data_IF_281574676599
#
_entry.id   IF_281574676599
#
_cell.length_a   1.000
_cell.length_b   1.000
_cell.length_c   1.000
_cell.angle_alpha   90.00
_cell.angle_beta   90.00
_cell.angle_gamma   90.00
#
_symmetry.space_group_name_H-M   'P 1'
#
loop_
_entity.id
_entity.type
_entity.pdbx_description
1 polymer ?
#
# COMPACT_ATOMS: atom_id res chain seq x y z
N UNK A 1 0.35 16.93 27.63
CA UNK A 1 0.73 17.29 26.34
C UNK A 1 -0.18 15.86 25.73
N UNK A 2 -1.01 16.62 24.45
CA UNK A 2 -1.44 15.71 24.04
C UNK A 2 -0.14 14.79 23.34
N UNK A 3 -0.80 13.34 23.75
CA UNK A 3 -0.12 12.51 23.02
C UNK A 3 -0.12 11.70 21.75
N UNK A 4 -0.96 12.82 20.85
CA UNK A 4 -1.20 12.45 19.15
C UNK A 4 -0.43 13.04 18.58
N UNK A 5 0.17 12.19 17.47
CA UNK A 5 0.75 12.39 16.99
C UNK A 5 0.46 13.71 15.43
N UNK A 6 0.65 14.48 14.81
CA UNK A 6 0.41 14.76 13.77
C UNK A 6 0.39 14.07 12.37
N UNK A 7 1.19 12.93 12.58
CA UNK A 7 1.13 12.46 11.19
C UNK A 7 0.97 10.83 11.72
N UNK A 8 0.73 9.86 10.95
CA UNK A 8 0.90 8.35 10.66
C UNK A 8 1.64 7.71 9.66
N UNK A 9 2.67 6.66 10.28
CA UNK A 9 3.55 6.03 9.43
C UNK A 9 2.93 4.61 8.89
N UNK A 10 2.69 3.96 7.54
CA UNK A 10 1.82 3.08 7.61
C UNK A 10 3.08 2.05 6.76
N UNK A 11 3.50 1.07 7.01
CA UNK A 11 4.25 0.22 6.35
C UNK A 11 3.28 -0.39 5.23
N UNK A 12 4.58 -0.41 3.85
CA UNK A 12 3.18 -1.28 3.01
C UNK A 12 4.14 -2.59 1.82
N UNK A 13 3.64 -3.35 1.83
CA UNK A 13 4.45 -4.38 1.18
C UNK A 13 3.64 -4.81 -0.11
N UNK A 14 4.86 -4.01 -1.06
CA UNK A 14 4.60 -4.60 -2.83
C UNK A 14 4.77 -5.87 -2.97
N UNK A 15 4.16 -7.07 -3.24
CA UNK A 15 5.03 -7.60 -3.90
C UNK A 15 4.51 -7.96 -5.61
N UNK A 16 5.81 -7.72 -6.45
CA UNK A 16 5.68 -8.49 -7.82
C UNK A 16 5.91 -9.79 -8.29
N UNK A 17 5.19 -10.53 -8.87
CA UNK A 17 5.59 -11.88 -9.41
C UNK A 17 5.57 -11.84 -11.33
N UNK A 18 6.94 -11.56 -11.31
CA UNK A 18 7.65 -11.71 -12.67
C UNK A 18 7.35 -13.14 -12.83
N UNK A 19 6.92 -13.84 -12.53
CA UNK A 19 6.60 -15.24 -13.10
C UNK A 19 5.55 -15.40 -13.82
N UNK A 20 4.49 -15.13 -13.19
CA UNK A 20 3.17 -14.96 -13.33
C UNK A 20 2.96 -13.63 -14.36
N UNK A 21 3.68 -12.47 -14.12
CA UNK A 21 3.54 -11.19 -15.13
C UNK A 21 5.02 -10.69 -15.25
N UNK A 22 5.17 -11.01 -16.56
CA UNK A 22 6.72 -11.09 -16.83
C UNK A 22 7.02 -9.37 -17.11
N UNK A 23 6.23 -8.19 -17.20
CA UNK A 23 5.90 -7.07 -17.16
C UNK A 23 5.85 -6.37 -15.93
N UNK A 24 5.46 -7.17 -15.01
CA UNK A 24 5.77 -6.36 -13.39
C UNK A 24 4.50 -5.46 -13.02
N UNK A 25 3.51 -5.10 -14.03
CA UNK A 25 2.33 -4.51 -14.22
C UNK A 25 1.23 -4.84 -13.37
N UNK A 26 1.46 -6.24 -13.00
CA UNK A 26 0.71 -6.87 -11.97
C UNK A 26 1.42 -6.53 -10.52
N UNK A 27 0.85 -6.06 -9.45
CA UNK A 27 1.37 -6.43 -8.37
C UNK A 27 0.66 -6.11 -7.28
N UNK A 28 0.68 -6.57 -6.22
CA UNK A 28 -0.31 -6.92 -5.25
C UNK A 28 0.51 -6.03 -3.58
N UNK A 29 -0.41 -5.04 -3.42
CA UNK A 29 0.46 -4.28 -2.25
C UNK A 29 -0.39 -4.33 -1.33
N UNK A 30 0.12 -3.98 -0.36
CA UNK A 30 -0.89 -4.67 1.31
C UNK A 30 0.01 -3.69 2.48
N UNK A 31 -1.27 -3.53 3.28
CA UNK A 31 -0.80 -2.20 3.84
C UNK A 31 -0.49 -3.33 5.30
N UNK A 32 1.00 -2.93 6.01
CA UNK A 32 1.19 -4.38 7.07
C UNK A 32 0.71 -3.94 8.30
N UNK A 33 1.02 -2.64 8.89
CA UNK A 33 0.52 -1.64 9.82
C UNK A 33 0.92 -0.30 10.11
N UNK A 34 0.43 0.24 10.96
CA UNK A 34 0.75 1.36 11.12
C UNK A 34 0.99 2.44 12.74
N UNK A 35 2.57 3.19 12.44
CA UNK A 35 2.93 3.11 13.47
C UNK A 35 2.95 5.17 14.25
N UNK A 36 2.69 5.57 15.20
CA UNK A 36 3.03 6.94 15.21
C UNK A 36 4.18 7.73 15.30
N UNK A 37 5.16 7.01 14.81
CA UNK A 37 6.83 7.57 14.51
C UNK A 37 7.45 6.99 13.83
N UNK A 38 8.33 7.29 13.15
CA UNK A 38 8.95 7.40 11.96
C UNK A 38 10.32 6.16 12.70
N UNK A 39 10.46 6.56 13.01
CA UNK A 39 11.40 5.16 14.07
C UNK A 39 10.94 4.34 14.50
N UNK A 40 9.72 4.04 14.34
CA UNK A 40 8.63 2.62 14.93
C UNK A 40 8.35 1.94 13.69
N UNK A 41 8.38 3.02 12.84
CA UNK A 41 8.00 2.41 11.46
C UNK A 41 9.13 1.83 10.51
N UNK A 42 10.46 2.46 10.57
CA UNK A 42 11.23 1.75 10.36
C UNK A 42 11.85 0.54 11.06
N UNK A 43 11.54 0.42 12.34
CA UNK A 43 11.90 -0.47 13.57
C UNK A 43 10.72 -1.93 12.83
N UNK A 44 10.04 -1.82 12.33
CA UNK A 44 8.95 -2.30 12.18
C UNK A 44 8.99 -2.93 10.57
N UNK A 45 8.94 -2.18 9.77
CA UNK A 45 9.88 -2.48 8.06
C UNK A 45 10.94 -3.34 7.68
N UNK A 46 12.26 -3.51 8.72
CA UNK A 46 13.05 -3.95 8.50
C UNK A 46 12.82 -5.68 9.34
N UNK A 47 11.67 -5.46 9.97
CA UNK A 47 11.11 -7.07 10.27
C UNK A 47 9.94 -7.57 9.60
N UNK A 48 9.82 -6.98 8.77
CA UNK A 48 8.47 -7.44 7.77
C UNK A 48 9.04 -9.05 7.29
N UNK A 49 9.98 -9.46 6.61
CA UNK A 49 10.00 -10.19 6.03
C UNK A 49 10.22 -11.59 6.98
N UNK A 50 10.80 -10.88 7.89
CA UNK A 50 10.80 -12.31 9.20
C UNK A 50 9.36 -12.62 9.85
N UNK A 51 8.84 -11.50 9.74
CA UNK A 51 7.50 -11.91 10.67
C UNK A 51 6.76 -12.81 8.92
N UNK A 52 7.35 -12.56 8.18
CA UNK A 52 6.29 -13.56 6.99
C UNK A 52 7.60 -14.88 6.93
N UNK A 53 8.44 -15.07 7.96
CA UNK A 53 9.03 -16.38 7.26
C UNK A 53 9.76 -16.38 6.63
N UNK A 54 10.74 -15.31 5.83
CA UNK A 54 11.80 -15.26 4.79
C UNK A 54 13.13 -14.49 6.03
N UNK A 55 13.86 -15.62 5.38
CA UNK A 55 15.52 -14.83 5.67
C UNK A 55 16.03 -14.76 4.52
N UNK A 56 17.28 -13.54 4.81
CA UNK A 56 17.71 -13.02 3.73
C UNK A 56 18.78 -14.01 2.74
N UNK A 57 19.06 -15.35 3.34
CA UNK A 57 19.43 -16.66 2.42
C UNK A 57 18.56 -17.32 1.77
N UNK A 58 16.88 -16.92 1.97
CA UNK A 58 15.79 -17.25 0.91
C UNK A 58 15.91 -16.43 -0.60
N UNK A 59 16.77 -15.33 -0.71
CA UNK A 59 16.53 -14.57 -1.85
C UNK A 59 17.95 -14.33 -2.55
N UNK A 60 18.03 -14.32 -3.96
CA UNK A 60 18.66 -13.93 -4.61
C UNK A 60 19.49 -12.38 -4.87
N UNK A 61 18.74 -11.69 -3.91
CA UNK A 61 19.42 -10.40 -3.92
C UNK A 61 18.46 -10.03 -2.76
N UNK A 62 18.85 -9.45 -1.67
CA UNK A 62 18.49 -8.80 -0.53
C UNK A 62 19.37 -7.57 0.11
N UNK A 63 18.23 -6.27 -0.38
CA UNK A 63 19.00 -5.02 0.05
C UNK A 63 18.17 -4.30 1.32
N UNK A 64 19.14 -3.95 2.08
CA UNK A 64 18.42 -2.70 2.96
C UNK A 64 19.01 -1.70 2.66
N UNK A 65 17.98 0.11 2.62
CA UNK A 65 18.33 0.83 2.27
C UNK A 65 19.15 1.89 3.61
N UNK A 66 20.01 1.41 3.57
CA UNK A 66 21.37 2.20 4.55
C UNK A 66 21.18 4.16 4.13
N UNK A 67 21.37 4.75 4.62
CA UNK A 67 21.76 6.42 4.27
C UNK A 67 23.34 6.35 3.46
N UNK A 68 23.95 5.47 3.40
CA UNK A 68 25.36 5.07 2.92
C UNK A 68 26.09 4.89 1.78
N UNK A 69 24.61 4.15 1.04
CA UNK A 69 24.40 3.39 -0.57
C UNK A 69 23.81 4.20 -1.36
N UNK A 70 24.54 4.17 -2.65
CA UNK A 70 23.22 4.25 -3.70
C UNK A 70 22.14 3.18 -3.53
N UNK A 71 20.83 3.78 -3.98
CA UNK A 71 19.61 2.90 -3.95
C UNK A 71 19.00 3.19 -5.09
N UNK A 72 18.91 1.65 -5.84
CA UNK A 72 18.26 2.12 -7.18
C UNK A 72 16.69 1.24 -6.94
N UNK A 73 16.56 0.83 -5.74
CA UNK A 73 14.94 0.28 -5.63
C UNK A 73 13.67 1.03 -5.42
N UNK A 74 14.10 2.51 -5.52
CA UNK A 74 13.22 3.22 -6.02
C UNK A 74 12.86 3.93 -4.49
N UNK A 75 12.49 5.58 -4.51
CA UNK A 75 12.54 6.17 -3.16
C UNK A 75 11.27 6.09 -2.48
N UNK A 76 11.82 5.83 -1.32
CA UNK A 76 10.95 5.58 -0.14
C UNK A 76 10.72 3.60 0.11
N UNK A 77 11.56 3.28 -0.37
CA UNK A 77 12.05 1.62 -0.03
C UNK A 77 13.18 1.74 0.38
N UNK A 78 12.46 0.88 1.70
CA UNK A 78 13.63 0.75 2.86
C UNK A 78 14.47 -0.97 2.76
N UNK A 79 13.58 -1.71 2.21
CA UNK A 79 14.15 -3.10 1.75
C UNK A 79 13.15 -3.56 0.44
N UNK A 80 14.73 -4.43 0.11
CA UNK A 80 14.19 -4.75 -1.58
C UNK A 80 14.65 -6.14 -1.11
N UNK A 81 13.86 -7.47 -1.28
CA UNK A 81 14.21 -8.85 -1.53
C UNK A 81 14.06 -9.14 -2.87
N UNK A 82 14.49 -10.30 -3.60
CA UNK A 82 14.11 -10.92 -4.89
C UNK A 82 14.07 -12.26 -4.66
N UNK A 83 13.12 -13.04 -4.70
CA UNK A 83 13.26 -14.73 -4.27
C UNK A 83 13.49 -15.57 -5.84
N UNK A 84 13.83 -16.41 -5.41
CA UNK A 84 14.67 -17.25 -6.96
C UNK A 84 13.58 -17.67 -8.02
N UNK A 85 12.40 -17.83 -7.61
CA UNK A 85 11.20 -17.71 -8.68
C UNK A 85 10.98 -16.82 -9.42
N UNK A 86 11.56 -15.05 -9.17
CA UNK A 86 11.24 -14.06 -10.00
C UNK A 86 10.56 -13.38 -9.33
N UNK A 87 9.70 -13.35 -7.52
CA UNK A 87 8.82 -12.71 -6.85
C UNK A 87 9.76 -11.89 -6.38
N UNK A 88 9.38 -10.20 -6.45
CA UNK A 88 9.96 -9.33 -6.08
C UNK A 88 9.26 -8.81 -4.99
N UNK A 89 9.55 -8.26 -3.27
CA UNK A 89 9.20 -7.79 -2.72
C UNK A 89 9.79 -6.66 -1.89
N UNK A 90 9.25 -5.17 -1.93
CA UNK A 90 9.28 -4.26 -1.95
C UNK A 90 8.77 -3.55 -0.29
N UNK A 91 9.58 -3.19 0.36
CA UNK A 91 8.94 -2.56 1.97
C UNK A 91 8.95 -1.27 1.78
N UNK A 92 7.80 -0.66 1.83
CA UNK A 92 8.17 0.85 2.10
C UNK A 92 7.37 1.70 3.40
N UNK A 93 7.55 3.20 3.76
CA UNK A 93 6.86 3.62 4.31
C UNK A 93 5.80 4.88 3.79
N UNK A 94 4.99 4.95 4.19
CA UNK A 94 3.83 6.16 3.56
C UNK A 94 3.62 7.05 4.85
N UNK A 95 3.56 8.30 5.18
CA UNK A 95 3.21 9.17 6.21
C UNK A 95 1.52 9.65 5.48
N UNK A 96 0.71 9.88 6.43
CA UNK A 96 -0.73 10.84 6.05
C UNK A 96 -0.94 11.52 7.52
N UNK A 97 -1.28 12.04 7.49
CA UNK A 97 -2.45 13.14 8.27
C UNK A 97 -3.48 12.34 9.61
N UNK A 98 -2.62 12.40 11.07
CA UNK A 98 -3.64 11.71 11.44
C UNK A 98 -5.12 12.52 12.12
N UNK A 99 -6.09 12.37 11.00
CA UNK A 99 -7.02 13.19 11.06
C UNK A 99 -8.29 12.54 11.93
N UNK A 100 -7.84 11.16 12.69
CA UNK A 100 -8.61 10.41 13.73
C UNK A 100 -8.21 10.73 15.09
N UNK A 101 -7.04 11.44 15.23
CA UNK A 101 -6.52 11.40 15.93
C UNK A 101 -6.29 10.51 17.12
N UNK A 102 -5.73 9.37 16.35
CA UNK A 102 -5.01 8.78 17.43
C UNK A 102 -4.37 8.73 18.15
N UNK A 103 -4.16 7.70 19.63
CA UNK A 103 -2.92 8.27 20.19
C UNK A 103 -1.51 7.01 20.26
N UNK A 104 -0.55 7.97 20.05
CA UNK A 104 0.52 6.83 20.40
C UNK A 104 0.33 6.52 21.83
N UNK A 105 1.31 5.07 21.47
CA UNK A 105 1.81 4.43 22.87
C UNK A 105 2.98 4.91 22.92
N UNK A 106 3.75 4.36 24.33
CA UNK A 106 5.23 4.56 24.74
C UNK A 106 6.18 3.95 23.69
N UNK A 107 6.02 2.85 22.77
CA UNK A 107 6.94 2.99 22.21
C UNK A 107 6.60 3.02 20.44
N UNK A 108 5.99 3.63 20.46
CA UNK A 108 5.48 4.88 18.93
C UNK A 108 4.51 4.44 17.98
N UNK A 109 4.09 2.71 18.54
CA UNK A 109 2.80 2.59 17.89
C UNK A 109 1.59 3.24 18.00
N UNK A 110 0.04 2.92 17.74
CA UNK A 110 -1.09 3.53 17.68
C UNK A 110 -1.76 2.60 19.00
N UNK A 111 -2.69 3.25 19.82
CA UNK A 111 -3.66 2.82 20.25
C UNK A 111 -5.06 2.24 19.38
N UNK A 112 -5.27 1.19 19.08
CA UNK A 112 -6.91 1.32 18.24
C UNK A 112 -7.53 1.70 19.47
N UNK A 113 -8.31 1.91 19.03
CA UNK A 113 -10.19 2.18 19.90
C UNK A 113 -10.67 0.84 20.01
N UNK A 114 -11.72 0.96 21.05
CA UNK A 114 -12.22 -0.03 21.61
C UNK A 114 -12.77 -0.64 20.77
N UNK A 115 -13.04 -2.11 20.47
CA UNK A 115 -13.95 -2.92 19.26
C UNK A 115 -13.14 -2.60 18.05
N UNK A 116 -12.43 -1.83 17.65
CA UNK A 116 -11.89 -1.79 15.85
C UNK A 116 -10.84 -2.56 15.93
N UNK A 117 -10.54 -3.65 15.29
CA UNK A 117 -10.03 -4.48 14.85
C UNK A 117 -8.82 -3.86 13.76
N UNK A 118 -8.83 -3.37 13.31
CA UNK A 118 -8.09 -2.58 12.30
C UNK A 118 -8.46 -1.18 11.82
N UNK A 119 -7.39 -0.35 11.28
CA UNK A 119 -7.93 0.71 9.89
C UNK A 119 -8.22 0.26 8.48
N UNK A 120 -8.91 1.26 8.18
CA UNK A 120 -8.97 1.05 6.85
C UNK A 120 -8.30 2.21 6.50
N UNK A 121 -7.60 1.93 4.95
CA UNK A 121 -7.19 3.22 4.15
C UNK A 121 -7.73 3.39 3.01
N UNK A 122 -7.34 4.63 2.53
CA UNK A 122 -8.25 4.60 1.66
C UNK A 122 -6.82 4.64 0.34
N UNK A 123 -6.68 4.13 -0.36
CA UNK A 123 -5.21 3.85 -1.94
C UNK A 123 -5.73 4.51 -3.03
N UNK A 124 -4.90 5.39 -3.51
CA UNK A 124 -4.83 5.59 -5.02
C UNK A 124 -3.77 5.14 -5.56
N UNK A 125 -4.06 4.17 -6.84
CA UNK A 125 -2.95 3.98 -7.63
C UNK A 125 -2.84 4.51 -9.18
N UNK A 126 -1.96 5.21 -9.33
CA UNK A 126 -1.80 5.90 -11.00
C UNK A 126 -0.79 5.14 -11.81
N UNK A 127 -1.23 4.99 -12.81
CA UNK A 127 -0.76 4.37 -14.36
C UNK A 127 -0.69 5.20 -15.10
N UNK A 128 0.69 5.14 -15.63
CA UNK A 128 0.95 6.59 -16.79
C UNK A 128 1.26 5.60 -18.12
N UNK A 129 0.59 4.79 -18.87
CA UNK A 129 0.88 3.83 -19.79
C UNK A 129 1.57 4.69 -21.20
N UNK A 130 1.69 5.82 -20.78
CA UNK A 130 2.58 6.81 -21.70
C UNK A 130 4.15 7.24 -21.45
N UNK A 131 4.35 7.10 -20.10
CA UNK A 131 5.08 7.23 -19.52
C UNK A 131 5.81 5.91 -20.01
N UNK A 132 5.20 4.47 -19.65
CA UNK A 132 5.29 3.18 -19.77
C UNK A 132 4.46 2.41 -20.58
N UNK A 133 4.58 2.02 -20.98
CA UNK A 133 3.35 1.20 -21.88
C UNK A 133 3.83 -0.55 -21.35
N UNK A 134 4.36 -0.59 -20.25
CA UNK A 134 4.01 -2.08 -19.75
C UNK A 134 3.33 -1.79 -18.66
N UNK A 135 3.05 -0.73 -18.17
CA UNK A 135 2.15 -0.40 -16.54
C UNK A 135 3.11 -1.04 -16.01
N UNK A 136 4.43 -0.93 -15.67
CA UNK A 136 5.03 -1.70 -14.49
C UNK A 136 5.35 -0.13 -13.63
N UNK A 137 5.63 0.74 -14.63
CA UNK A 137 5.35 2.33 -13.70
C UNK A 137 4.23 2.81 -13.07
N UNK A 138 4.17 2.58 -12.05
CA UNK A 138 3.16 2.27 -11.04
C UNK A 138 3.44 3.44 -9.93
N UNK A 139 2.40 4.30 -9.44
CA UNK A 139 2.40 5.18 -8.60
C UNK A 139 1.30 5.09 -7.32
N UNK A 140 1.56 4.17 -6.18
CA UNK A 140 0.51 3.97 -5.31
C UNK A 140 0.71 4.98 -3.80
N UNK A 141 -0.66 6.14 -3.52
CA UNK A 141 -0.39 6.26 -2.42
C UNK A 141 -1.47 6.21 -1.83
N UNK A 142 -1.34 6.56 -0.23
CA UNK A 142 -2.37 6.33 0.84
C UNK A 142 -3.23 7.83 1.03
N UNK A 143 -4.50 7.97 0.55
CA UNK A 143 -4.66 9.25 0.75
C UNK A 143 -5.68 9.49 1.84
N UNK A 144 -6.19 8.60 2.67
CA UNK A 144 -6.76 8.77 4.22
C UNK A 144 -6.93 7.56 4.82
N UNK A 145 -6.79 7.67 6.23
CA UNK A 145 -6.75 6.74 6.99
C UNK A 145 -7.92 6.52 7.98
N UNK A 146 -9.17 5.57 8.43
CA UNK A 146 -10.09 5.81 8.72
C UNK A 146 -10.16 4.86 10.01
N UNK A 147 -11.02 5.14 10.96
CA UNK A 147 -11.24 3.72 11.90
C UNK A 147 -12.64 3.26 11.14
N UNK A 148 -13.34 3.91 10.41
CA UNK A 148 -15.36 2.74 10.49
C UNK A 148 -14.88 2.62 8.64
N UNK A 149 -14.84 1.56 8.52
CA UNK A 149 -15.22 0.99 7.13
C UNK A 149 -16.11 2.36 6.09
N UNK A 150 -17.25 2.40 6.71
CA UNK A 150 -18.08 2.74 6.33
C UNK A 150 -17.90 4.32 5.55
N UNK A 151 -16.83 5.46 6.45
CA UNK A 151 -15.97 7.02 6.64
C UNK A 151 -14.73 6.65 5.30
N UNK A 152 -14.29 5.50 5.39
CA UNK A 152 -13.39 4.86 4.05
C UNK A 152 -14.06 4.94 2.85
N UNK A 153 -14.94 4.26 2.71
CA UNK A 153 -15.72 4.11 1.77
C UNK A 153 -16.21 5.28 1.01
N UNK A 154 -16.75 6.68 2.21
CA UNK A 154 -17.37 7.97 1.63
C UNK A 154 -16.51 8.67 1.10
N UNK A 155 -14.91 8.91 1.67
CA UNK A 155 -13.83 9.86 1.40
C UNK A 155 -13.70 8.89 -0.10
N UNK A 156 -13.44 7.60 -0.23
CA UNK A 156 -12.91 6.91 -1.56
C UNK A 156 -13.72 7.28 -2.51
N UNK A 157 -15.00 7.41 -2.65
CA UNK A 157 -16.22 7.72 -3.31
C UNK A 157 -15.68 9.33 -3.65
N UNK A 158 -15.12 9.86 -2.72
CA UNK A 158 -15.07 11.44 -3.28
C UNK A 158 -14.16 12.09 -3.87
N UNK A 159 -12.94 10.93 -3.60
CA UNK A 159 -11.60 11.24 -4.09
C UNK A 159 -11.30 11.88 -5.60
N UNK A 160 -12.30 11.44 -6.08
CA UNK A 160 -11.79 11.76 -7.66
C UNK A 160 -13.11 12.57 -8.03
N UNK A 161 -13.08 13.79 -8.79
CA UNK A 161 -14.44 14.47 -9.33
C UNK A 161 -14.63 13.46 -10.66
N UNK A 162 -15.84 12.95 -11.29
CA UNK A 162 -15.63 12.17 -12.32
C UNK A 162 -15.66 12.67 -13.56
N UNK A 163 -15.67 14.25 -13.34
CA UNK A 163 -15.69 15.50 -14.84
C UNK A 163 -14.32 15.93 -15.22
N UNK A 164 -12.96 15.10 -14.75
CA UNK A 164 -11.99 15.41 -14.67
C UNK A 164 -11.30 14.15 -15.31
N UNK A 165 -12.17 13.03 -15.43
CA UNK A 165 -11.79 12.03 -16.71
C UNK A 165 -12.71 12.07 -17.48
N UNK A 166 -12.17 10.91 -18.82
CA UNK A 166 -12.66 10.83 -20.13
C UNK A 166 -13.40 9.40 -19.86
N UNK A 167 -12.97 8.33 -18.78
CA UNK A 167 -14.10 7.69 -18.35
C UNK A 167 -14.04 7.20 -16.91
N UNK A 168 -15.14 6.93 -16.33
CA UNK A 168 -14.94 7.07 -14.88
C UNK A 168 -16.01 5.72 -14.66
N UNK A 169 -16.03 4.68 -13.65
CA UNK A 169 -16.46 3.53 -13.96
C UNK A 169 -16.33 3.10 -12.04
N UNK A 170 -17.57 2.60 -11.62
CA UNK A 170 -17.85 2.47 -10.46
C UNK A 170 -18.34 0.72 -10.70
N UNK A 171 -18.00 0.17 -9.20
CA UNK A 171 -18.79 -1.05 -9.17
C UNK A 171 -20.25 -0.96 -9.63
N UNK A 172 -21.03 -0.43 -8.97
CA UNK A 172 -22.67 0.05 -9.20
C UNK A 172 -22.87 0.30 -10.70
N UNK A 173 -22.17 0.98 -10.93
CA UNK A 173 -22.39 1.38 -12.68
C UNK A 173 -22.16 -0.34 -13.66
N UNK A 174 -21.37 -0.78 -13.17
CA UNK A 174 -21.07 -2.11 -13.97
C UNK A 174 -22.08 -3.14 -13.46
N UNK A 175 -23.07 -3.21 -12.57
CA UNK A 175 -24.11 -4.44 -12.52
C UNK A 175 -23.35 -5.75 -12.01
N UNK A 176 -22.69 -5.99 -11.95
CA UNK A 176 -22.04 -7.45 -11.72
C UNK A 176 -20.63 -7.49 -12.65
N UNK A 177 -20.39 -6.90 -13.61
CA UNK A 177 -19.01 -7.08 -14.59
C UNK A 177 -17.64 -6.73 -14.24
N UNK A 178 -17.47 -5.91 -12.89
CA UNK A 178 -16.68 -5.66 -12.08
C UNK A 178 -15.40 -6.34 -12.36
N UNK A 179 -14.42 -5.85 -13.09
CA UNK A 179 -13.19 -6.39 -12.92
C UNK A 179 -11.98 -6.47 -12.81
N UNK A 180 -12.07 -5.39 -12.18
CA UNK A 180 -10.95 -4.59 -11.02
C UNK A 180 -10.82 -4.88 -9.88
N UNK A 181 -11.77 -5.84 -9.11
CA UNK A 181 -11.79 -6.49 -7.81
C UNK A 181 -12.71 -6.01 -6.66
N UNK A 182 -12.68 -6.66 -5.30
CA UNK A 182 -13.94 -5.88 -4.00
C UNK A 182 -13.22 -4.79 -3.75
N UNK A 183 -12.08 -5.19 -3.41
CA UNK A 183 -11.98 -3.61 -2.94
C UNK A 183 -11.75 -2.05 -3.48
N UNK A 184 -11.94 -2.57 -4.83
CA UNK A 184 -11.77 -1.30 -5.82
C UNK A 184 -13.04 -0.49 -5.82
N UNK A 185 -13.42 0.81 -5.35
CA UNK A 185 -14.48 1.58 -5.19
C UNK A 185 -14.34 2.51 -6.54
N UNK A 186 -13.41 2.82 -7.78
CA UNK A 186 -13.49 3.29 -8.55
C UNK A 186 -12.22 3.22 -9.68
N UNK A 187 -12.69 2.99 -10.86
CA UNK A 187 -11.31 3.01 -11.58
C UNK A 187 -12.21 4.17 -13.11
N UNK A 188 -10.83 5.13 -13.17
CA UNK A 188 -11.09 6.60 -13.27
C UNK A 188 -9.90 6.10 -15.10
N UNK A 189 -9.85 7.30 -16.26
CA UNK A 189 -9.25 7.38 -16.92
C UNK A 189 -9.15 8.24 -17.91
N UNK A 190 -7.92 9.12 -17.44
CA UNK A 190 -7.69 10.70 -17.81
C UNK A 190 -8.28 10.55 -19.15
N UNK A 191 -8.17 11.80 -20.37
CA UNK A 191 -7.52 11.87 -21.70
C UNK A 191 -6.54 11.87 -21.84
N UNK A 192 -5.78 12.09 -21.57
CA UNK A 192 -4.14 11.35 -21.45
C UNK A 192 -4.01 9.70 -21.84
N UNK A 193 -5.35 8.73 -21.11
CA UNK A 193 -4.84 7.21 -21.23
C UNK A 193 -4.20 7.08 -19.71
N UNK A 194 -4.18 8.08 -18.46
CA UNK A 194 -3.44 7.57 -17.31
C UNK A 194 -4.65 7.21 -16.79
N UNK A 195 -4.44 5.43 -15.78
CA UNK A 195 -5.59 5.31 -15.75
C UNK A 195 -5.22 5.42 -13.86
N UNK A 196 -6.05 5.69 -13.27
CA UNK A 196 -6.40 5.31 -11.90
C UNK A 196 -7.16 4.74 -10.83
N UNK A 197 -6.66 4.02 -10.32
CA UNK A 197 -7.57 3.05 -9.43
C UNK A 197 -7.67 3.33 -7.93
N UNK A 198 -8.76 3.63 -7.29
CA UNK A 198 -8.86 3.92 -5.97
C UNK A 198 -9.49 2.62 -5.08
N UNK A 199 -9.20 1.95 -4.26
CA UNK A 199 -9.58 1.33 -3.58
C UNK A 199 -9.16 1.85 -1.67
N UNK A 200 -9.85 0.79 -1.46
CA UNK A 200 -10.26 0.45 0.14
C UNK A 200 -9.61 -0.68 0.76
N UNK A 201 -8.64 -0.89 0.96
CA UNK A 201 -7.93 -1.90 2.01
C UNK A 201 -8.12 -1.52 3.68
N UNK A 202 -7.54 -2.94 4.08
CA UNK A 202 -7.14 -3.12 5.70
C UNK A 202 -6.61 -4.00 5.61
N UNK A 203 -5.57 -3.97 7.31
CA UNK A 203 -4.38 -4.91 7.55
C UNK A 203 -4.86 -6.85 7.47
N UNK A 204 -6.11 -6.99 7.30
CA UNK A 204 -7.01 -8.21 7.77
C UNK A 204 -6.26 -8.68 7.01
N UNK A 205 -6.00 -10.40 6.99
CA UNK A 205 -5.37 -11.16 5.74
C UNK A 205 -4.18 -10.79 5.36
N UNK A 206 -3.46 -9.48 5.03
CA UNK A 206 -2.60 -8.85 4.66
C UNK A 206 -1.15 -9.92 4.52
N UNK A 207 -1.12 -10.15 6.25
CA UNK A 207 0.25 -11.10 6.51
C UNK A 207 0.10 -12.73 6.27
N UNK A 208 -1.33 -13.28 5.76
CA UNK A 208 -1.57 -15.03 5.35
C UNK A 208 -1.03 -14.90 4.08
N UNK A 209 -1.30 -14.21 3.39
CA UNK A 209 -1.20 -14.19 1.55
C UNK A 209 0.03 -14.78 1.13
N UNK A 210 1.19 -14.56 1.50
CA UNK A 210 2.69 -14.68 1.23
C UNK A 210 3.53 -14.74 2.21
N UNK A 211 2.91 -15.83 3.30
CA UNK A 211 3.75 -15.87 4.27
C UNK A 211 4.72 -17.53 4.15
N UNK A 212 5.97 -17.72 4.11
CA UNK A 212 6.80 -18.73 3.43
C UNK A 212 6.20 -20.44 4.24
N UNK A 213 5.43 -20.88 3.33
CA UNK A 213 5.03 -22.04 3.57
C UNK A 213 3.31 -22.32 3.87
N UNK A 214 2.84 -21.49 3.38
CA UNK A 214 1.35 -21.43 3.06
C UNK A 214 0.89 -22.29 1.93
#
# INVERSE_FOLDING_TARGET
MSNSPELLYHIILTVIDYHVDPSGAKRSIYILGTNATLEAAKNSAFRVLDTLRYKPEDFVEYAIHSSSTEWDHGDGVLVYAKAPAGQVFLISIQATPNDEKLLMDSNGGIFMPKGIPSLHYVMQTTIDYNKDRTGCVQETQIEGTFIHRADAYAAARKLLDPLDYADYDTPEKMAGEWPFGEEVVAHAVAETGQNTIVEVKTVAGAHHKHGKGM
#
